data_IF_330077013403
#
_entry.id   IF_330077013403
#
_cell.length_a   1.000
_cell.length_b   1.000
_cell.length_c   1.000
_cell.angle_alpha   90.00
_cell.angle_beta   90.00
_cell.angle_gamma   90.00
#
_symmetry.space_group_name_H-M   'P 1'
#
loop_
_entity.id
_entity.type
_entity.pdbx_description
1 polymer ?
#
# COMPACT_ATOMS: atom_id res chain seq x y z
N UNK A 1 11.12 11.23 -7.45
CA UNK A 1 10.18 10.84 -7.47
C UNK A 1 9.58 10.90 -5.71
N UNK A 2 8.44 10.48 -5.91
CA UNK A 2 7.85 10.21 -4.19
C UNK A 2 8.87 9.31 -3.95
N UNK A 3 9.31 8.09 -4.55
CA UNK A 3 9.95 7.15 -4.16
C UNK A 3 11.39 7.95 -2.83
N UNK A 4 12.29 8.54 -4.27
CA UNK A 4 12.90 9.48 -4.08
C UNK A 4 13.20 10.49 -2.88
N UNK A 5 12.00 10.94 -2.48
CA UNK A 5 11.71 11.83 -1.27
C UNK A 5 11.42 10.96 0.19
N UNK A 6 11.12 9.74 0.10
CA UNK A 6 10.70 8.95 0.91
C UNK A 6 12.40 8.12 1.46
N UNK A 7 13.03 7.94 0.88
CA UNK A 7 14.19 6.93 0.76
C UNK A 7 15.05 8.20 1.63
N UNK A 8 14.78 9.36 1.23
CA UNK A 8 15.83 10.46 2.14
C UNK A 8 15.91 10.69 3.20
N UNK A 9 16.91 9.79 4.09
CA UNK A 9 16.43 10.12 5.50
C UNK A 9 15.97 11.59 6.08
N UNK A 10 16.59 12.88 5.50
CA UNK A 10 16.20 13.86 5.91
C UNK A 10 14.88 14.70 5.45
N UNK A 11 14.15 13.94 5.05
CA UNK A 11 12.68 13.88 4.55
C UNK A 11 11.50 14.33 5.40
N UNK A 12 11.04 15.90 4.96
CA UNK A 12 10.32 16.31 6.23
C UNK A 12 9.20 15.83 6.44
N UNK A 13 8.36 14.67 6.26
CA UNK A 13 7.64 13.81 6.02
C UNK A 13 6.64 14.92 6.85
N UNK A 14 6.23 15.23 7.59
CA UNK A 14 5.18 15.95 8.31
C UNK A 14 4.88 17.46 7.63
N UNK A 15 5.60 17.77 6.64
CA UNK A 15 5.41 19.60 6.26
C UNK A 15 4.25 18.79 5.08
N UNK A 16 3.43 19.72 4.25
CA UNK A 16 2.65 19.42 3.47
C UNK A 16 3.31 19.46 2.11
N UNK A 17 3.12 18.44 1.56
CA UNK A 17 4.04 18.84 -0.20
C UNK A 17 3.20 19.50 -1.14
N UNK A 18 4.38 19.60 -1.43
CA UNK A 18 3.76 20.79 -2.97
C UNK A 18 4.26 20.11 -4.03
N UNK A 19 2.97 20.21 -4.74
CA UNK A 19 3.03 18.54 -5.98
C UNK A 19 2.64 19.72 -7.33
N UNK A 20 3.71 18.91 -8.09
CA UNK A 20 3.52 19.52 -9.49
C UNK A 20 3.49 18.31 -10.50
N UNK A 21 2.78 18.63 -11.66
CA UNK A 21 2.79 17.61 -12.52
C UNK A 21 3.71 17.65 -13.77
N UNK A 22 4.77 17.10 -14.40
CA UNK A 22 5.86 17.39 -15.76
C UNK A 22 4.72 17.66 -16.67
N UNK A 23 4.84 18.61 -16.91
CA UNK A 23 4.17 19.28 -18.00
C UNK A 23 2.65 20.15 -18.05
N UNK A 24 2.19 20.00 -16.89
CA UNK A 24 0.86 20.82 -16.49
C UNK A 24 1.29 22.04 -15.66
N UNK A 25 0.68 23.11 -16.01
CA UNK A 25 0.70 24.43 -15.80
C UNK A 25 -0.17 24.85 -14.70
N UNK A 26 -0.39 23.79 -13.38
CA UNK A 26 -0.83 23.83 -12.49
C UNK A 26 -0.51 24.51 -10.68
N UNK A 27 -1.01 25.28 -10.32
CA UNK A 27 -0.88 25.63 -8.92
C UNK A 27 -1.50 24.13 -7.62
N UNK A 28 -0.77 23.75 -6.72
CA UNK A 28 -1.37 23.07 -6.10
C UNK A 28 -1.96 23.65 -5.02
N UNK A 29 -2.99 24.12 -5.43
CA UNK A 29 -4.26 24.21 -4.23
C UNK A 29 -5.00 23.31 -3.45
N UNK A 30 -3.99 22.30 -3.77
CA UNK A 30 -4.90 20.82 -2.95
C UNK A 30 -5.48 19.95 -4.08
N UNK A 31 -5.42 20.48 -5.30
CA UNK A 31 -5.89 19.56 -6.52
C UNK A 31 -4.77 18.83 -6.61
N UNK A 32 -3.83 19.00 -7.27
CA UNK A 32 -2.91 18.39 -7.98
C UNK A 32 -2.20 17.17 -6.30
N UNK A 33 -2.19 17.71 -5.25
CA UNK A 33 -1.92 17.11 -4.33
C UNK A 33 -2.76 16.01 -3.95
N UNK A 34 -3.51 15.91 -4.20
CA UNK A 34 -5.30 14.73 -3.87
C UNK A 34 -4.69 13.85 -5.21
N UNK A 35 -4.55 14.47 -6.26
CA UNK A 35 -4.36 13.72 -7.63
C UNK A 35 -2.89 12.52 -7.33
N UNK A 36 -2.22 13.04 -6.63
CA UNK A 36 -0.77 12.84 -7.07
C UNK A 36 -1.06 11.29 -5.75
N UNK A 37 -1.69 11.87 -4.71
CA UNK A 37 -1.74 10.50 -3.53
C UNK A 37 -2.82 9.38 -4.15
N UNK A 38 -3.94 10.05 -4.89
CA UNK A 38 -4.76 8.37 -5.83
C UNK A 38 -3.66 7.71 -6.93
N UNK A 39 -2.80 8.60 -7.77
CA UNK A 39 -1.69 7.74 -8.23
C UNK A 39 -1.24 7.16 -7.97
N UNK A 40 -0.41 7.99 -6.95
CA UNK A 40 0.36 6.77 -5.29
C UNK A 40 0.22 5.69 -5.29
N UNK A 41 -1.11 5.67 -4.13
CA UNK A 41 -2.01 4.16 -4.07
C UNK A 41 -1.83 3.54 -5.15
N UNK A 42 -2.59 3.36 -6.02
CA UNK A 42 -2.86 2.71 -7.29
C UNK A 42 -1.63 2.32 -7.76
N UNK A 43 -0.05 2.89 -7.71
CA UNK A 43 0.81 2.61 -8.08
C UNK A 43 1.40 1.43 -6.99
N UNK A 44 1.47 2.11 -5.52
CA UNK A 44 2.01 1.15 -4.53
C UNK A 44 0.89 -0.21 -4.75
N UNK A 45 -0.01 -0.59 -5.07
CA UNK A 45 -0.93 -1.71 -5.47
C UNK A 45 -0.58 -2.53 -6.50
N UNK A 46 -0.23 -1.88 -7.59
CA UNK A 46 -0.10 -2.60 -8.72
C UNK A 46 1.53 -2.91 -9.20
N UNK A 47 2.26 -1.96 -8.63
CA UNK A 47 3.62 -1.83 -9.47
C UNK A 47 4.96 -2.38 -8.47
N UNK A 48 4.56 -2.29 -7.05
CA UNK A 48 5.75 -2.72 -6.15
C UNK A 48 5.87 -4.15 -6.16
N UNK A 49 5.05 -5.09 -6.73
CA UNK A 49 5.16 -6.44 -6.68
C UNK A 49 4.76 -7.41 -5.03
N UNK A 50 4.38 -6.11 -4.85
CA UNK A 50 4.33 -6.46 -2.74
C UNK A 50 3.19 -6.95 -2.29
N UNK A 51 2.35 -7.01 -3.28
CA UNK A 51 0.78 -7.60 -2.82
C UNK A 51 0.50 -8.53 -3.80
N UNK A 52 -0.44 -9.78 -3.84
CA UNK A 52 -1.44 -10.30 -4.33
C UNK A 52 -2.77 -10.80 -3.99
N UNK A 53 -3.21 -11.72 -5.14
CA UNK A 53 -4.76 -11.74 -4.88
C UNK A 53 -6.09 -10.57 -5.25
N UNK A 54 -7.04 -10.50 -5.09
CA UNK A 54 -8.05 -9.68 -6.21
C UNK A 54 -8.21 -8.64 -4.97
N UNK A 55 -8.60 -7.20 -5.95
CA UNK A 55 -8.74 -6.04 -5.40
C UNK A 55 -10.04 -6.35 -4.42
N UNK A 56 -9.68 -5.61 -2.90
CA UNK A 56 -10.31 -5.51 -1.83
C UNK A 56 -9.85 -6.45 -1.43
N UNK A 57 -9.21 -7.58 -1.47
CA UNK A 57 -8.71 -8.64 -0.94
C UNK A 57 -7.34 -9.10 -1.35
N UNK A 58 -6.58 -7.91 -1.15
CA UNK A 58 -4.90 -8.13 -1.05
C UNK A 58 -4.25 -8.70 -0.08
N UNK A 59 -3.15 -9.50 -0.07
CA UNK A 59 -2.69 -10.11 0.95
C UNK A 59 -1.08 -9.38 0.23
N UNK A 60 -0.11 -9.76 1.05
CA UNK A 60 1.18 -9.82 0.79
C UNK A 60 1.98 -10.74 0.35
N UNK A 61 2.72 -10.76 -0.79
CA UNK A 61 3.65 -11.78 -1.64
C UNK A 61 4.27 -12.05 -0.14
N UNK A 62 5.14 -13.57 -0.60
CA UNK A 62 6.11 -14.23 0.21
C UNK A 62 7.04 -14.24 -0.54
N UNK A 63 7.78 -12.49 -0.87
CA UNK A 63 8.80 -12.53 -1.85
C UNK A 63 10.26 -11.79 -0.89
N UNK A 64 11.00 -12.68 -0.71
CA UNK A 64 12.50 -12.36 -0.38
C UNK A 64 13.44 -11.37 -1.05
N UNK A 65 13.58 -11.49 -2.53
CA UNK A 65 14.29 -10.37 -3.11
C UNK A 65 13.31 -9.24 -2.79
N UNK A 66 12.26 -9.17 -2.76
CA UNK A 66 11.55 -7.68 -2.19
C UNK A 66 11.58 -7.12 -1.05
N UNK A 67 12.03 -8.01 0.12
CA UNK A 67 12.35 -7.53 1.26
C UNK A 67 13.46 -7.36 1.70
N UNK A 68 14.46 -7.81 0.68
CA UNK A 68 15.59 -7.85 0.57
C UNK A 68 16.29 -5.95 0.01
N UNK A 69 15.15 -5.96 -1.06
CA UNK A 69 14.65 -4.00 -1.70
C UNK A 69 14.19 -3.62 -1.02
N UNK A 70 13.84 -3.82 0.35
CA UNK A 70 13.43 -2.76 0.96
C UNK A 70 12.00 -2.18 0.30
N UNK A 71 11.27 -3.28 0.04
CA UNK A 71 9.54 -2.58 -1.28
C UNK A 71 8.50 -2.99 -0.25
N UNK A 72 8.38 -3.54 0.41
CA UNK A 72 7.60 -3.62 1.84
C UNK A 72 7.77 -2.14 2.52
N UNK A 73 9.04 -2.11 2.88
CA UNK A 73 8.98 -0.71 4.14
C UNK A 73 8.72 0.53 3.21
N UNK A 74 9.50 0.49 1.91
CA UNK A 74 9.10 1.93 1.16
C UNK A 74 7.47 2.18 1.18
N UNK A 75 6.86 0.83 0.69
CA UNK A 75 5.07 0.74 0.24
C UNK A 75 4.71 1.46 1.76
N UNK A 76 5.23 1.32 2.77
CA UNK A 76 4.75 1.61 4.42
C UNK A 76 4.79 2.80 4.47
N UNK A 77 6.28 3.68 4.20
CA UNK A 77 6.26 4.99 4.12
C UNK A 77 5.36 5.65 3.17
N UNK A 78 5.24 5.38 2.05
CA UNK A 78 4.25 5.77 0.93
C UNK A 78 3.07 6.23 1.30
N UNK A 79 2.31 4.51 1.62
CA UNK A 79 1.21 4.89 2.49
C UNK A 79 0.79 5.58 4.11
N UNK A 80 1.86 5.59 4.99
CA UNK A 80 2.02 6.42 6.08
C UNK A 80 1.58 7.91 5.46
N UNK A 81 2.72 8.34 4.29
CA UNK A 81 2.50 9.60 3.67
C UNK A 81 1.04 9.98 3.40
N UNK A 82 0.54 9.03 2.34
CA UNK A 82 -0.80 9.67 2.27
C UNK A 82 -1.96 9.50 3.52
N UNK A 83 -1.45 8.94 4.32
CA UNK A 83 -2.37 9.04 5.79
C UNK A 83 -2.37 10.64 5.90
N UNK A 84 -0.70 10.42 6.38
CA UNK A 84 -0.39 12.07 7.08
C UNK A 84 -0.81 13.18 6.69
N UNK A 85 -1.45 12.71 5.41
CA UNK A 85 -1.22 14.21 4.33
C UNK A 85 -2.61 14.49 3.74
N UNK A 86 -3.95 13.62 4.54
CA UNK A 86 -5.46 13.25 4.14
C UNK A 86 -5.38 12.69 2.88
N UNK A 87 -4.27 11.93 2.02
CA UNK A 87 -4.70 11.17 1.29
C UNK A 87 -5.66 9.61 1.46
N UNK A 88 -6.02 8.80 -0.08
CA UNK A 88 -7.02 7.58 0.22
C UNK A 88 -6.23 6.35 1.67
N UNK A 89 -4.75 6.63 1.85
CA UNK A 89 -4.45 5.24 2.21
C UNK A 89 -4.49 3.85 1.48
N UNK A 90 -4.28 3.02 1.60
CA UNK A 90 -4.25 1.82 1.02
C UNK A 90 -5.55 0.93 1.74
N UNK A 91 -6.28 1.23 0.75
CA UNK A 91 -7.81 0.69 1.29
C UNK A 91 -8.29 -0.63 0.24
N UNK A 92 -7.10 -1.81 -0.14
CA UNK A 92 -7.26 -2.55 -0.99
C UNK A 92 -6.79 -4.23 -0.23
N UNK A 93 -6.40 -4.37 0.97
CA UNK A 93 -6.16 -5.40 1.88
C UNK A 93 -7.26 -6.09 2.30
N UNK A 94 -6.90 -7.04 2.62
CA UNK A 94 -8.39 -8.05 3.22
C UNK A 94 -8.49 -7.67 4.34
N UNK A 95 -9.60 -7.37 4.73
CA UNK A 95 -10.03 -7.21 5.75
C UNK A 95 -9.67 -7.97 7.09
N UNK A 96 -9.86 -8.38 7.31
CA UNK A 96 -9.34 -10.12 8.14
C UNK A 96 -7.25 -9.58 8.20
N UNK A 97 -7.18 -9.44 7.46
CA UNK A 97 -5.52 -9.08 7.32
C UNK A 97 -5.70 -7.79 8.03
N UNK A 98 -6.16 -6.78 7.68
CA UNK A 98 -6.32 -5.24 8.05
C UNK A 98 -6.49 -5.41 9.36
N UNK A 99 -7.27 -5.97 10.42
CA UNK A 99 -7.43 -6.16 11.49
C UNK A 99 -6.27 -7.04 12.07
N UNK A 100 -5.99 -8.03 11.83
CA UNK A 100 -4.49 -8.72 11.90
C UNK A 100 -3.39 -7.40 12.56
N UNK A 101 -3.29 -6.90 11.10
CA UNK A 101 -2.40 -5.73 11.67
C UNK A 101 -2.51 -4.73 12.52
N UNK A 102 -3.77 -4.44 12.44
CA UNK A 102 -4.45 -2.90 13.63
C UNK A 102 -4.59 -3.94 15.40
N UNK A 103 -3.69 -5.18 15.41
CA UNK A 103 -3.68 -6.28 16.18
C UNK A 103 -5.28 -6.31 17.24
N UNK A 104 -6.23 -5.92 16.23
CA UNK A 104 -7.30 -6.43 16.46
C UNK A 104 -7.32 -7.90 16.72
N UNK A 105 -8.15 -8.68 17.15
CA UNK A 105 -8.82 -9.98 17.51
C UNK A 105 -9.85 -10.53 16.01
N UNK A 106 -9.24 -11.49 15.30
CA UNK A 106 -9.71 -11.63 13.67
C UNK A 106 -10.37 -13.09 14.51
N UNK A 107 -11.37 -13.32 14.47
CA UNK A 107 -11.80 -14.86 14.37
C UNK A 107 -11.52 -15.37 13.23
N UNK A 108 -10.55 -16.90 13.27
CA UNK A 108 -10.07 -17.09 12.08
C UNK A 108 -11.33 -18.11 10.74
N UNK A 109 -12.15 -18.09 11.97
CA UNK A 109 -13.67 -18.93 11.09
C UNK A 109 -14.36 -17.77 10.42
N UNK A 110 -13.73 -16.30 10.23
CA UNK A 110 -14.35 -15.68 9.51
C UNK A 110 -13.32 -15.54 8.27
N UNK A 111 -12.59 -16.03 8.07
CA UNK A 111 -11.44 -15.72 6.91
C UNK A 111 -11.80 -17.21 6.35
N UNK A 112 -12.37 -16.13 4.81
CA UNK A 112 -11.82 -16.83 3.72
C UNK A 112 -11.09 -17.50 2.97
N UNK A 113 -10.49 -18.36 3.27
CA UNK A 113 -9.38 -19.26 2.94
C UNK A 113 -9.41 -19.16 1.41
N UNK A 114 -10.42 -19.37 0.44
CA UNK A 114 -10.60 -19.20 -0.76
C UNK A 114 -10.27 -18.00 -1.33
N UNK A 115 -9.62 -16.59 -0.57
CA UNK A 115 -9.16 -15.44 -0.85
C UNK A 115 -7.95 -15.93 -1.00
N UNK A 116 -7.12 -16.54 -0.26
CA UNK A 116 -5.49 -17.01 -0.34
C UNK A 116 -5.07 -17.25 -1.94
N UNK A 117 -4.21 -16.61 -2.39
CA UNK A 117 -3.98 -16.35 -3.47
C UNK A 117 -3.33 -18.00 -4.30
N UNK A 118 -2.33 -18.29 -2.95
CA UNK A 118 -1.56 -19.74 -2.86
C UNK A 118 -2.45 -20.36 -3.23
N UNK A 119 -2.60 -21.41 -4.49
CA UNK A 119 -3.47 -22.58 -4.91
C UNK A 119 -2.55 -23.72 -4.13
N UNK A 120 -1.39 -24.33 -3.18
CA UNK A 120 -1.30 -25.17 -2.63
C UNK A 120 -1.66 -24.98 -0.87
N UNK A 121 -1.81 -23.75 -0.73
CA UNK A 121 -2.18 -23.72 0.75
C UNK A 121 -3.85 -23.88 0.89
N UNK A 122 -4.42 -22.98 -0.37
CA UNK A 122 -5.69 -23.11 -0.49
C UNK A 122 -6.34 -25.30 -0.56
N UNK A 123 -5.27 -25.88 -1.60
CA UNK A 123 -5.74 -27.64 -1.57
C UNK A 123 -5.73 -28.04 -0.21
N UNK A 124 -4.56 -27.50 0.69
CA UNK A 124 -4.27 -28.23 1.88
C UNK A 124 -5.37 -27.91 3.06
N UNK A 125 -5.86 -27.01 2.84
CA UNK A 125 -6.81 -26.33 3.53
C UNK A 125 -8.44 -26.60 3.78
N UNK A 126 -8.52 -27.54 1.79
CA UNK A 126 -9.73 -28.26 1.42
C UNK A 126 -10.10 -29.41 2.82
N UNK A 127 -9.12 -29.96 3.38
CA UNK A 127 -9.05 -31.33 4.11
C UNK A 127 -9.37 -31.21 5.70
#
# INVERSE_FOLDING_TARGET
SAKDSVSNSNFPWTKIPLVTFVGEEAIDCGGPRREFFRILMMEVQSSLGIFEGQPGNLFFTYDQMALEEHKYELAGKLIAWSVAHGGPGLKSLDPCLYQLMCTQECHLVDFDWRLIPDADIQDKLQK
#
